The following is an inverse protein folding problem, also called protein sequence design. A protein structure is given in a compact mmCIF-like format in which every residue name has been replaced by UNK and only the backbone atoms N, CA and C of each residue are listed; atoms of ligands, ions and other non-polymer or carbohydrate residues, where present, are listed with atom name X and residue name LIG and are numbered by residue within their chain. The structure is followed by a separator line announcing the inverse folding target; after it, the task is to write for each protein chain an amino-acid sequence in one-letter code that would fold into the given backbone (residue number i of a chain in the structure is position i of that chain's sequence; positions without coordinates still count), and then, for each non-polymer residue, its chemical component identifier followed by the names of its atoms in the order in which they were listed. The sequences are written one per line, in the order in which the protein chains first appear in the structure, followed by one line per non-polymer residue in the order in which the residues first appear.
data_IF_712871452777
#
_entry.id   IF_712871452777
#
_cell.length_a   1.000
_cell.length_b   1.000
_cell.length_c   1.000
_cell.angle_alpha   90.00
_cell.angle_beta   90.00
_cell.angle_gamma   90.00
#
_symmetry.space_group_name_H-M   'P 1'
#
loop_
_entity.id
_entity.type
_entity.pdbx_description
1 polymer ?
#
# COMPACT_ATOMS: atom_id res chain seq x y z
N UNK A 1 1.13 3.89 -6.06
CA UNK A 1 1.47 3.89 -5.12
C UNK A 1 2.79 2.88 -4.96
N UNK A 2 3.85 2.83 -3.94
CA UNK A 2 4.66 2.39 -3.49
C UNK A 2 4.24 0.51 -3.68
N UNK A 3 4.42 0.23 -4.84
CA UNK A 3 4.73 -1.98 -4.77
C UNK A 3 6.10 -2.48 -4.89
N UNK A 4 5.70 -3.63 -4.04
CA UNK A 4 7.27 -4.50 -4.09
C UNK A 4 6.73 -5.64 -4.20
N UNK A 5 7.97 -6.94 -4.87
CA UNK A 5 7.55 -8.11 -5.16
C UNK A 5 6.59 -8.63 -4.64
N UNK A 6 5.77 -9.60 -5.16
CA UNK A 6 4.90 -10.30 -4.30
C UNK A 6 5.76 -12.09 -3.56
N UNK A 7 6.94 -12.16 -4.60
CA UNK A 7 7.89 -13.36 -4.31
C UNK A 7 7.10 -14.78 -4.49
N UNK A 8 6.09 -14.87 -5.34
CA UNK A 8 5.22 -15.50 -5.44
C UNK A 8 5.58 -17.00 -6.48
N UNK A 9 5.86 -18.37 -5.81
CA UNK A 9 6.04 -19.52 -6.62
C UNK A 9 5.85 -20.57 -6.25
N UNK A 10 5.84 -21.97 -6.94
CA UNK A 10 5.44 -23.49 -6.62
C UNK A 10 6.03 -23.69 -5.30
N UNK A 11 5.11 -23.84 -4.13
CA UNK A 11 5.29 -24.81 -2.77
C UNK A 11 5.60 -26.36 -3.04
N UNK A 12 7.14 -26.19 -3.00
CA UNK A 12 7.38 -27.60 -3.16
C UNK A 12 7.58 -28.27 -1.65
N UNK A 13 7.36 -29.75 -1.91
CA UNK A 13 6.96 -30.88 -0.35
C UNK A 13 8.03 -30.23 0.45
N UNK A 14 9.29 -30.05 0.10
CA UNK A 14 10.32 -29.42 1.11
C UNK A 14 9.94 -28.76 1.78
N UNK A 15 9.83 -27.53 1.05
CA UNK A 15 9.28 -26.22 1.66
C UNK A 15 8.07 -26.48 2.77
N UNK A 16 7.08 -26.99 2.02
CA UNK A 16 5.85 -27.61 2.94
C UNK A 16 6.16 -27.99 4.11
N UNK A 17 6.75 -29.18 4.02
CA UNK A 17 7.27 -30.21 5.38
C UNK A 17 8.23 -28.88 6.64
N UNK A 18 8.68 -28.13 5.99
CA UNK A 18 9.62 -27.50 6.48
C UNK A 18 8.60 -26.19 7.57
N UNK A 19 7.66 -25.94 7.13
CA UNK A 19 6.81 -24.70 6.97
C UNK A 19 6.17 -25.50 8.09
N UNK A 20 5.30 -26.72 8.29
CA UNK A 20 4.68 -27.70 9.21
C UNK A 20 5.49 -27.97 10.16
N UNK A 21 6.75 -28.04 9.97
CA UNK A 21 7.54 -28.87 11.66
C UNK A 21 7.91 -27.18 12.59
N UNK A 22 7.90 -26.00 11.65
CA UNK A 22 8.24 -25.09 12.62
C UNK A 22 7.28 -24.58 12.78
N UNK A 23 5.65 -24.66 12.67
CA UNK A 23 4.74 -24.22 12.48
C UNK A 23 4.49 -23.10 14.24
N UNK A 24 5.09 -23.44 15.32
CA UNK A 24 4.94 -22.91 16.65
C UNK A 24 5.93 -22.08 16.24
N UNK A 25 7.61 -22.00 16.14
CA UNK A 25 8.01 -20.88 15.60
C UNK A 25 7.33 -19.65 14.81
N UNK A 26 6.74 -20.02 13.65
CA UNK A 26 6.22 -18.93 12.59
C UNK A 26 5.20 -18.60 13.46
N UNK A 27 4.22 -18.58 14.13
CA UNK A 27 3.16 -18.72 15.00
C UNK A 27 3.60 -17.62 16.40
N UNK A 28 5.05 -17.89 16.71
CA UNK A 28 4.94 -17.21 17.83
C UNK A 28 5.64 -15.78 17.34
N UNK A 29 6.45 -15.72 16.37
CA UNK A 29 6.99 -14.83 15.33
C UNK A 29 5.62 -13.69 15.25
N UNK A 30 4.44 -14.34 14.73
CA UNK A 30 3.31 -13.14 14.17
C UNK A 30 2.84 -12.66 15.55
N UNK A 31 2.75 -13.49 16.31
CA UNK A 31 2.12 -13.13 17.52
C UNK A 31 2.94 -11.99 18.02
N UNK A 32 4.25 -12.30 18.16
CA UNK A 32 5.43 -11.07 18.33
C UNK A 32 5.42 -9.99 17.75
N UNK A 33 5.13 -9.61 16.39
CA UNK A 33 5.04 -8.61 15.66
C UNK A 33 3.57 -7.52 15.67
N UNK A 34 3.77 -6.52 15.75
CA UNK A 34 3.07 -5.52 15.68
C UNK A 34 1.90 -5.74 14.43
N UNK A 35 1.66 -6.29 13.24
CA UNK A 35 1.45 -6.44 11.99
C UNK A 35 0.95 -7.85 11.68
N UNK A 36 0.76 -9.01 12.86
CA UNK A 36 0.55 -9.79 12.97
C UNK A 36 1.12 -11.00 11.60
N UNK A 37 2.49 -10.64 11.41
CA UNK A 37 3.20 -11.14 9.96
C UNK A 37 4.58 -11.69 11.01
N UNK A 38 5.34 -12.72 10.40
CA UNK A 38 6.62 -13.25 10.49
C UNK A 38 7.09 -12.54 10.22
N UNK A 39 7.76 -10.94 9.95
CA UNK A 39 8.34 -9.88 10.17
C UNK A 39 9.04 -8.97 11.33
N UNK A 40 10.43 -8.79 11.83
CA UNK A 40 10.20 -7.92 12.29
C UNK A 40 11.24 -6.82 11.62
N UNK A 41 11.22 -5.71 12.46
CA UNK A 41 12.03 -4.62 12.43
C UNK A 41 13.37 -4.73 12.87
N UNK A 42 14.40 -4.23 11.86
CA UNK A 42 16.02 -4.36 12.07
C UNK A 42 15.63 -3.39 13.65
N UNK A 43 15.90 -3.62 14.82
CA UNK A 43 16.70 -3.18 15.71
C UNK A 43 17.45 -1.72 15.33
N UNK A 44 18.14 -1.65 14.75
CA UNK A 44 19.13 -0.55 14.65
C UNK A 44 18.18 -0.02 13.53
N UNK A 45 19.10 1.60 13.94
CA UNK A 45 18.54 2.66 12.89
C UNK A 45 19.26 2.37 11.58
N UNK A 46 18.62 3.31 10.46
CA UNK A 46 19.47 2.91 9.31
C UNK A 46 20.78 3.61 8.60
N UNK A 47 20.80 4.77 9.76
CA UNK A 47 22.31 5.15 9.13
C UNK A 47 23.36 4.98 10.38
N UNK A 48 23.00 4.08 11.10
CA UNK A 48 24.17 3.54 12.46
C UNK A 48 24.99 2.24 11.60
N UNK A 49 23.93 1.90 10.44
CA UNK A 49 24.97 0.61 9.82
C UNK A 49 25.39 1.47 8.67
N UNK A 50 27.00 0.78 8.00
CA UNK A 50 27.60 1.33 6.87
C UNK A 50 26.94 1.25 6.02
N UNK A 51 27.03 2.25 4.67
CA UNK A 51 25.94 2.16 3.86
C UNK A 51 26.21 1.21 2.73
N UNK A 52 27.62 -0.04 2.42
CA UNK A 52 27.42 -0.83 1.74
C UNK A 52 26.96 -2.10 2.10
N UNK A 53 26.53 -2.33 3.68
CA UNK A 53 25.43 -3.31 4.71
C UNK A 53 24.26 -3.32 4.72
N UNK A 54 23.96 -1.83 4.60
CA UNK A 54 22.63 -1.68 4.53
C UNK A 54 21.62 -1.57 3.40
N UNK A 55 22.89 -1.25 2.30
CA UNK A 55 22.27 -1.26 0.87
C UNK A 55 22.19 -2.90 0.24
N UNK A 56 23.16 -3.51 0.86
CA UNK A 56 23.01 -5.49 0.73
C UNK A 56 21.81 -5.75 1.81
N UNK A 57 21.36 -5.23 2.51
CA UNK A 57 20.16 -5.23 3.48
C UNK A 57 19.00 -5.36 2.58
N UNK A 58 18.68 -4.27 1.89
CA UNK A 58 17.56 -3.46 2.12
C UNK A 58 17.25 -4.18 0.30
N UNK A 59 18.57 -5.22 -0.60
CA UNK A 59 18.23 -5.60 -1.45
C UNK A 59 18.24 -7.06 -1.20
N UNK A 60 18.40 -7.55 0.18
CA UNK A 60 18.01 -8.66 0.44
C UNK A 60 16.54 -8.91 1.22
N UNK A 61 16.14 -7.86 1.36
CA UNK A 61 14.43 -7.73 2.13
C UNK A 61 13.89 -7.17 0.67
N UNK A 62 14.16 -6.64 -0.21
CA UNK A 62 13.30 -6.55 -1.45
C UNK A 62 13.12 -7.83 -2.52
N UNK A 63 13.83 -8.61 -2.16
CA UNK A 63 13.95 -10.30 -2.66
C UNK A 63 13.39 -11.00 -2.13
N UNK A 64 13.40 -10.51 -0.80
CA UNK A 64 12.54 -11.37 0.34
C UNK A 64 10.83 -11.60 -0.39
N UNK A 65 10.02 -12.51 0.01
CA UNK A 65 8.83 -12.61 0.15
C UNK A 65 7.81 -11.73 0.67
N UNK A 66 6.84 -11.72 -0.14
CA UNK A 66 5.24 -10.55 0.62
C UNK A 66 6.12 -9.19 1.14
N UNK A 67 5.41 -8.99 2.43
CA UNK A 67 5.83 -7.65 3.13
C UNK A 67 7.25 -7.56 3.46
N UNK A 68 8.22 -8.31 3.37
CA UNK A 68 9.65 -8.72 4.05
C UNK A 68 10.24 -7.23 3.76
N UNK A 69 10.34 -6.28 3.10
CA UNK A 69 10.88 -4.89 2.98
C UNK A 69 10.40 -3.79 3.52
N UNK A 70 8.68 -3.87 3.65
CA UNK A 70 7.86 -3.27 4.50
C UNK A 70 7.78 -3.49 6.00
N UNK A 71 8.17 -4.49 6.00
CA UNK A 71 7.55 -4.71 7.79
C UNK A 71 9.38 -5.36 8.29
N UNK A 72 10.15 -5.18 7.24
CA UNK A 72 11.43 -6.07 7.74
C UNK A 72 12.43 -4.97 7.84
N UNK A 73 12.07 -4.01 7.50
CA UNK A 73 13.29 -3.08 7.21
C UNK A 73 14.01 -2.00 8.69
N UNK A 74 15.02 -1.50 8.41
CA UNK A 74 15.55 -0.74 9.94
C UNK A 74 14.25 -0.04 10.72
N UNK A 75 14.37 0.22 12.14
CA UNK A 75 13.00 0.68 12.95
C UNK A 75 12.57 1.73 12.64
N UNK A 76 13.52 2.80 12.05
CA UNK A 76 13.67 4.59 12.09
C UNK A 76 13.25 4.65 10.68
N UNK A 77 13.14 3.89 9.76
CA UNK A 77 12.44 3.80 7.84
C UNK A 77 11.16 4.32 8.12
N UNK A 78 9.75 4.49 8.91
CA UNK A 78 8.69 4.99 9.23
C UNK A 78 8.76 5.57 9.88
N UNK A 79 9.45 6.62 10.62
CA UNK A 79 9.70 7.58 11.73
C UNK A 79 10.06 8.61 11.56
N UNK A 80 11.40 8.22 10.79
CA UNK A 80 12.32 9.56 10.33
C UNK A 80 12.27 9.59 9.18
N UNK A 81 12.41 10.89 8.88
CA UNK A 81 12.12 11.16 7.27
C UNK A 81 13.62 11.24 5.94
N UNK A 82 14.65 11.24 7.06
CA UNK A 82 15.59 11.11 6.19
C UNK A 82 16.29 9.25 5.87
N UNK A 83 16.09 8.76 7.25
CA UNK A 83 15.75 7.00 6.81
C UNK A 83 14.82 6.65 5.71
N UNK A 84 13.55 7.38 6.28
CA UNK A 84 12.39 6.71 4.99
C UNK A 84 12.82 7.54 3.57
N UNK A 85 13.26 8.70 3.51
CA UNK A 85 14.03 8.94 2.14
C UNK A 85 14.71 8.31 1.65
N UNK A 86 15.54 7.72 1.97
CA UNK A 86 17.33 6.81 1.50
C UNK A 86 16.08 5.46 1.06
N UNK A 87 15.37 4.81 1.81
CA UNK A 87 14.44 3.42 1.12
C UNK A 87 12.97 4.06 -0.26
N UNK A 88 12.70 5.10 -0.21
CA UNK A 88 12.23 5.27 -0.93
C UNK A 88 12.89 5.41 -2.19
N UNK A 89 14.73 6.03 -2.60
CA UNK A 89 15.50 6.57 -2.73
C UNK A 89 15.68 4.89 -3.34
N UNK A 90 15.84 4.01 -2.44
CA UNK A 90 15.84 2.51 -3.27
C UNK A 90 14.44 2.16 -4.16
N UNK A 91 13.44 2.23 -3.59
CA UNK A 91 12.55 1.10 -4.30
C UNK A 91 12.26 2.19 -5.42
N UNK A 92 12.62 3.68 -5.83
CA UNK A 92 12.53 4.54 -7.22
C UNK A 92 13.44 3.66 -7.93
N UNK A 93 14.57 3.67 -7.13
CA UNK A 93 16.05 3.07 -8.45
C UNK A 93 15.02 1.48 -8.84
N UNK A 94 15.01 0.49 -8.24
CA UNK A 94 13.93 -0.67 -8.35
C UNK A 94 12.81 -0.21 -9.85
N UNK A 95 11.84 0.64 -9.63
CA UNK A 95 11.14 0.82 -10.12
C UNK A 95 11.97 1.46 -11.73
N UNK A 96 13.02 2.29 -11.76
CA UNK A 96 13.45 3.11 -13.19
C UNK A 96 14.44 1.47 -13.77
N UNK A 97 15.13 0.58 -12.92
CA UNK A 97 15.54 -0.31 -13.45
C UNK A 97 14.53 -1.32 -14.12
N UNK A 98 13.47 -1.41 -13.81
CA UNK A 98 12.22 -2.39 -14.49
C UNK A 98 11.33 -1.99 -15.50
N UNK A 99 11.17 -0.12 -15.27
CA UNK A 99 10.51 0.46 -16.80
C UNK A 99 11.27 1.14 -17.84
N UNK A 100 11.54 0.80 -18.78
CA UNK A 100 12.48 1.09 -19.93
C UNK A 100 12.61 1.99 -19.88
N UNK A 101 11.11 3.30 -20.35
CA UNK A 101 10.85 4.35 -20.45
C UNK A 101 11.07 5.56 -19.15
N UNK A 102 12.24 6.27 -19.10
CA UNK A 102 12.09 6.72 -17.82
C UNK A 102 11.03 7.74 -17.43
N UNK A 103 10.21 8.25 -18.35
CA UNK A 103 9.06 9.38 -18.23
C UNK A 103 7.89 8.23 -16.91
N UNK A 104 7.78 6.82 -17.90
CA UNK A 104 6.65 6.19 -17.61
C UNK A 104 7.18 5.85 -15.90
N UNK A 105 8.96 5.40 -15.68
CA UNK A 105 8.76 5.22 -14.33
C UNK A 105 9.05 6.28 -13.27
N UNK A 106 9.45 7.69 -13.90
CA UNK A 106 8.77 9.15 -13.38
C UNK A 106 7.42 9.30 -12.71
N UNK A 107 6.36 8.99 -13.63
CA UNK A 107 4.91 9.03 -13.31
C UNK A 107 4.34 8.01 -12.01
N UNK A 108 5.43 6.25 -12.14
CA UNK A 108 4.76 5.72 -11.31
C UNK A 108 5.68 5.54 -9.81
N UNK A 109 6.52 6.26 -9.89
CA UNK A 109 6.74 6.72 -8.71
C UNK A 109 6.27 7.40 -7.66
N UNK A 110 5.68 7.08 -6.46
CA UNK A 110 4.78 8.61 -5.79
C UNK A 110 5.75 9.63 -5.83
N UNK A 111 5.33 10.63 -5.19
CA UNK A 111 5.65 11.53 -5.02
C UNK A 111 5.06 12.81 -3.80
N UNK A 112 4.43 12.28 -3.49
CA UNK A 112 3.50 12.81 -2.31
C UNK A 112 3.20 12.35 -1.06
N UNK A 113 3.92 10.87 -0.61
CA UNK A 113 4.62 10.41 0.34
C UNK A 113 5.43 9.21 -0.09
N UNK A 114 6.31 9.16 1.36
CA UNK A 114 7.15 7.81 1.46
C UNK A 114 7.03 6.86 1.43
N UNK A 115 8.28 5.84 1.25
CA UNK A 115 7.72 4.46 1.03
C UNK A 115 7.27 4.14 2.60
N UNK A 116 6.01 2.86 2.68
CA UNK A 116 5.40 2.20 3.60
C UNK A 116 4.37 3.47 4.37
N UNK A 117 4.59 4.73 3.73
CA UNK A 117 3.34 5.44 4.55
C UNK A 117 2.26 5.06 4.23
N UNK A 118 1.80 4.28 2.90
CA UNK A 118 0.86 3.61 2.62
C UNK A 118 0.94 2.59 2.54
N UNK A 119 -0.36 1.64 2.74
CA UNK A 119 0.02 0.25 2.68
C UNK A 119 0.75 -0.22 1.13
N UNK A 120 1.37 -1.10 1.38
CA UNK A 120 2.28 -1.70 0.29
C UNK A 120 1.77 -2.71 -0.61
N UNK A 121 1.60 -2.21 -1.77
CA UNK A 121 0.64 -3.27 -2.26
C UNK A 121 2.03 -4.29 -2.89
N UNK A 122 1.76 -5.62 -2.68
CA UNK A 122 2.67 -7.12 -3.50
C UNK A 122 1.83 -6.84 -4.75
N UNK A 123 3.15 -6.74 -6.22
CA UNK A 123 3.02 -6.89 -7.31
C UNK A 123 3.79 -8.32 -8.02
N UNK A 124 3.21 -8.40 -8.81
CA UNK A 124 3.91 -9.43 -9.98
C UNK A 124 3.99 -8.97 -11.15
N UNK A 125 5.09 -8.41 -12.16
CA UNK A 125 4.84 -7.97 -13.35
C UNK A 125 4.15 -6.91 -13.56
N UNK A 126 3.97 -6.06 -11.89
CA UNK A 126 3.07 -4.84 -12.33
C UNK A 126 4.16 -3.54 -13.32
N UNK A 127 5.54 -3.39 -13.03
CA UNK A 127 6.49 -2.73 -13.46
C UNK A 127 6.44 -3.27 -15.24
N UNK A 128 7.02 -4.15 -15.39
CA UNK A 128 7.36 -4.82 -16.76
C UNK A 128 6.10 -4.90 -17.54
N UNK A 129 4.51 -4.48 -16.76
CA UNK A 129 3.50 -4.58 -18.07
C UNK A 129 3.39 -2.73 -18.87
N UNK A 130 3.68 -2.14 -18.02
CA UNK A 130 4.49 -0.64 -18.92
C UNK A 130 5.45 -0.80 -20.00
N UNK A 131 6.44 -1.91 -20.04
CA UNK A 131 7.44 -2.05 -21.30
C UNK A 131 6.74 -2.70 -22.77
N UNK A 132 5.18 -3.01 -22.50
CA UNK A 132 4.65 -3.59 -23.71
C UNK A 132 3.97 -2.13 -24.71
N UNK A 133 3.85 -2.20 -26.12
CA UNK A 133 3.44 -1.97 -26.92
C UNK A 133 2.02 -1.21 -26.65
N UNK A 134 1.18 -2.11 -26.33
CA UNK A 134 -0.39 -1.50 -25.84
C UNK A 134 -0.71 -0.93 -24.80
N UNK A 135 0.68 -1.04 -23.80
CA UNK A 135 0.10 -0.66 -22.43
C UNK A 135 0.62 1.19 -22.39
N UNK A 136 -0.26 1.91 -22.02
CA UNK A 136 0.02 3.65 -21.93
C UNK A 136 -0.45 3.88 -20.27
N UNK A 137 -0.02 4.86 -19.88
CA UNK A 137 -0.66 5.33 -18.53
C UNK A 137 -0.69 7.18 -18.97
N UNK A 138 -1.81 7.39 -18.54
CA UNK A 138 -2.55 8.50 -18.34
C UNK A 138 -2.18 9.42 -17.24
N UNK A 139 -1.45 10.87 -16.81
CA UNK A 139 -1.39 11.41 -16.17
C UNK A 139 -2.67 12.30 -15.92
N UNK A 140 -3.36 12.37 -15.16
CA UNK A 140 -4.65 12.89 -14.48
C UNK A 140 -4.27 14.15 -13.91
N UNK A 141 -3.47 14.22 -13.16
CA UNK A 141 -2.61 15.32 -12.75
C UNK A 141 -2.48 16.53 -13.57
N UNK A 142 -2.04 16.07 -15.04
CA UNK A 142 -1.76 16.77 -15.66
C UNK A 142 -2.79 16.86 -16.93
N UNK A 143 -3.76 15.66 -17.16
CA UNK A 143 -4.84 15.26 -18.25
C UNK A 143 -5.90 15.32 -17.51
N UNK A 144 -6.77 15.63 -16.40
CA UNK A 144 -7.80 15.33 -15.19
C UNK A 144 -9.23 14.63 -16.82
N UNK A 145 -9.59 13.65 -16.13
CA UNK A 145 -11.10 13.12 -16.75
C UNK A 145 -12.23 14.38 -16.74
N UNK A 146 -12.56 14.64 -17.64
CA UNK A 146 -13.68 15.68 -17.87
C UNK A 146 -15.11 15.04 -17.91
N UNK A 147 -15.06 13.80 -19.01
CA UNK A 147 -16.39 12.95 -18.82
C UNK A 147 -16.07 11.93 -19.61
N UNK A 148 -17.25 10.72 -19.01
CA UNK A 148 -17.44 9.31 -19.79
C UNK A 148 -18.02 9.12 -20.85
N UNK A 149 -17.80 8.55 -22.17
CA UNK A 149 -18.64 9.17 -23.14
C UNK A 149 -18.56 7.10 -23.63
N UNK A 150 -20.16 6.60 -24.38
CA UNK A 150 -19.69 5.63 -25.04
C UNK A 150 -18.97 4.83 -25.46
N UNK A 151 -17.95 5.94 -26.26
CA UNK A 151 -16.65 5.14 -27.18
C UNK A 151 -15.51 5.32 -26.18
N UNK A 152 -15.90 5.83 -25.04
CA UNK A 152 -14.50 5.46 -23.77
C UNK A 152 -14.55 6.60 -22.43
N UNK A 153 -13.12 7.16 -22.16
CA UNK A 153 -12.89 8.40 -21.69
C UNK A 153 -12.40 9.39 -22.01
N UNK A 154 -13.24 10.67 -21.89
CA UNK A 154 -12.27 11.91 -22.54
C UNK A 154 -11.56 12.51 -21.26
N UNK A 155 -10.56 13.12 -21.74
CA UNK A 155 -9.62 14.06 -20.78
C UNK A 155 -9.75 15.32 -21.55
N UNK A 156 -8.76 15.90 -20.75
CA UNK A 156 -9.03 17.07 -21.18
C UNK A 156 -7.97 17.42 -22.75
N UNK A 157 -7.37 16.56 -23.14
CA UNK A 157 -6.12 16.45 -24.12
C UNK A 157 -6.58 15.96 -25.11
N UNK A 158 -7.22 14.28 -24.77
CA UNK A 158 -7.53 13.44 -25.54
C UNK A 158 -9.50 12.60 -25.31
N UNK A 159 -9.57 12.23 -25.99
CA UNK A 159 -10.83 10.57 -26.05
C UNK A 159 -9.85 9.47 -26.42
N UNK A 160 -9.67 8.48 -25.29
CA UNK A 160 -9.10 7.09 -25.07
C UNK A 160 -10.25 6.14 -25.35
N UNK A 161 -10.91 5.53 -26.48
CA UNK A 161 -11.23 4.89 -26.54
C UNK A 161 -11.08 3.27 -26.38
N UNK A 162 -12.08 2.84 -25.88
CA UNK A 162 -12.06 1.62 -24.91
C UNK A 162 -13.30 0.55 -24.80
N UNK A 163 -13.05 -0.61 -25.51
CA UNK A 163 -14.29 -1.76 -24.99
C UNK A 163 -14.75 -1.71 -23.83
N UNK A 164 -14.08 -2.06 -22.66
CA UNK A 164 -14.19 -1.88 -21.45
C UNK A 164 -13.56 -1.04 -20.66
N UNK A 165 -14.10 -0.68 -19.70
CA UNK A 165 -13.66 0.40 -18.56
C UNK A 165 -13.74 -0.29 -17.39
N UNK A 166 -12.90 -0.12 -16.55
CA UNK A 166 -13.07 -0.74 -15.15
C UNK A 166 -12.44 0.05 -14.40
N UNK A 167 -13.63 0.34 -13.22
CA UNK A 167 -13.85 1.65 -11.86
C UNK A 167 -13.61 0.91 -10.99
N UNK A 168 -12.19 1.11 -10.77
CA UNK A 168 -11.63 0.49 -9.50
C UNK A 168 -10.86 1.94 -8.27
N UNK A 169 -12.08 2.65 -8.70
CA UNK A 169 -12.29 4.09 -7.31
C UNK A 169 -11.91 3.74 -6.41
N UNK A 170 -11.83 2.88 -5.38
CA UNK A 170 -12.04 2.58 -4.28
C UNK A 170 -12.99 2.79 -3.33
N UNK A 171 -12.78 2.22 -1.75
CA UNK A 171 -13.98 2.52 -1.15
C UNK A 171 -14.02 3.90 -0.31
N UNK A 172 -15.33 4.52 0.21
CA UNK A 172 -15.61 5.08 1.05
C UNK A 172 -15.43 5.05 2.39
N UNK A 173 -13.87 5.17 2.90
CA UNK A 173 -13.33 4.30 3.77
C UNK A 173 -13.86 5.32 5.04
N UNK A 174 -13.85 4.47 5.98
CA UNK A 174 -14.00 4.97 7.97
C UNK A 174 -15.83 4.98 8.19
N UNK A 175 -16.56 6.06 7.23
CA UNK A 175 -17.75 6.49 7.17
C UNK A 175 -18.86 5.96 6.26
N UNK A 176 -18.42 5.39 5.22
CA UNK A 176 -19.48 5.24 3.63
C UNK A 176 -20.24 3.67 4.61
N UNK A 177 -19.51 3.02 5.36
CA UNK A 177 -20.44 2.03 5.34
C UNK A 177 -21.43 2.17 6.60
N UNK A 178 -21.05 3.20 7.49
CA UNK A 178 -21.90 3.47 8.57
C UNK A 178 -22.91 4.11 8.03
N UNK A 179 -22.60 5.33 7.32
CA UNK A 179 -23.77 6.30 6.52
C UNK A 179 -25.17 5.66 5.37
N UNK A 180 -25.17 4.55 5.34
CA UNK A 180 -25.46 3.67 4.87
C UNK A 180 -26.50 2.94 5.67
N UNK A 181 -26.46 3.07 6.75
CA UNK A 181 -27.35 2.07 8.04
C UNK A 181 -27.77 3.46 8.76
N UNK A 182 -29.07 3.28 8.97
CA UNK A 182 -29.70 4.35 9.88
C UNK A 182 -29.33 3.97 11.35
N UNK A 183 -28.49 4.68 11.95
CA UNK A 183 -27.89 4.36 13.35
C UNK A 183 -28.14 5.85 13.93
N UNK A 184 -29.09 5.60 15.24
CA UNK A 184 -30.42 6.17 16.03
C UNK A 184 -29.16 5.96 17.00
N UNK A 185 -28.86 7.66 18.00
CA UNK A 185 -27.88 7.40 19.31
C UNK A 185 -29.17 7.02 20.33
N UNK A 186 -29.04 8.33 21.70
CA UNK A 186 -29.59 9.02 22.66
C UNK A 186 -30.41 10.12 22.23
N UNK A 187 -32.05 10.08 22.35
CA UNK A 187 -32.56 11.24 22.02
C UNK A 187 -33.05 11.25 20.36
N UNK A 188 -32.76 10.12 19.60
CA UNK A 188 -33.12 9.92 17.95
C UNK A 188 -32.09 10.21 17.66
N UNK A 189 -30.75 10.90 17.82
CA UNK A 189 -30.43 11.55 17.06
C UNK A 189 -29.09 10.67 15.88
N UNK A 190 -28.83 10.62 14.51
CA UNK A 190 -28.51 9.69 13.44
C UNK A 190 -26.84 10.29 13.61
N UNK A 191 -26.40 9.18 13.60
CA UNK A 191 -25.11 8.92 13.65
C UNK A 191 -24.40 9.72 12.53
N UNK A 192 -25.17 9.82 11.24
CA UNK A 192 -24.82 10.53 10.03
C UNK A 192 -24.58 12.07 10.25
N UNK A 193 -25.53 12.48 10.98
CA UNK A 193 -25.89 13.96 11.52
C UNK A 193 -25.01 14.53 12.62
N UNK A 194 -24.16 13.24 13.40
CA UNK A 194 -23.22 13.55 14.66
C UNK A 194 -21.91 13.88 13.62
N UNK A 195 -21.76 12.82 12.88
CA UNK A 195 -20.23 12.89 11.72
C UNK A 195 -20.42 13.65 10.45
N UNK A 196 -21.27 14.80 10.02
CA UNK A 196 -21.44 15.43 9.05
C UNK A 196 -20.05 16.42 8.59
N UNK A 197 -19.44 16.92 9.57
CA UNK A 197 -18.33 18.06 10.11
C UNK A 197 -16.97 17.00 10.20
N UNK A 198 -17.13 15.42 10.52
CA UNK A 198 -15.80 14.57 10.06
C UNK A 198 -16.46 13.98 11.87
N UNK A 199 -15.60 12.58 11.55
CA UNK A 199 -15.91 11.21 12.55
C UNK A 199 -15.27 11.46 13.74
N UNK A 200 -15.70 11.79 14.99
CA UNK A 200 -15.49 11.61 16.19
C UNK A 200 -15.70 10.82 16.82
N UNK A 201 -14.76 10.28 17.37
CA UNK A 201 -14.79 9.21 18.53
C UNK A 201 -14.10 8.90 19.91
N UNK A 202 -14.57 7.83 20.58
CA UNK A 202 -13.79 8.13 21.51
C UNK A 202 -12.46 6.81 21.63
N UNK A 203 -11.17 7.26 21.03
CA UNK A 203 -10.21 6.46 21.31
C UNK A 203 -10.38 5.08 19.78
N UNK A 204 -11.46 5.76 18.82
CA UNK A 204 -11.87 4.69 17.49
C UNK A 204 -12.69 3.12 18.10
N UNK A 205 -13.10 3.84 19.18
CA UNK A 205 -14.02 2.51 19.60
C UNK A 205 -15.35 2.93 20.01
N UNK A 206 -15.58 4.10 20.24
CA UNK A 206 -17.31 4.66 20.82
C UNK A 206 -17.46 5.91 20.14
N UNK A 207 -18.63 6.42 20.36
CA UNK A 207 -19.16 7.53 19.90
C UNK A 207 -20.10 7.77 21.15
N UNK A 208 -19.79 9.28 21.23
CA UNK A 208 -20.35 9.84 22.02
C UNK A 208 -21.60 10.38 21.45
N UNK A 209 -22.56 9.96 22.45
CA UNK A 209 -24.47 9.76 22.68
C UNK A 209 -24.87 8.44 22.05
N UNK A 210 -24.25 7.46 21.94
CA UNK A 210 -24.12 5.95 21.16
C UNK A 210 -23.88 5.00 22.02
N UNK A 211 -24.23 4.32 23.06
CA UNK A 211 -23.85 4.02 24.02
C UNK A 211 -23.58 2.63 24.13
N UNK A 212 -24.38 1.79 22.86
CA UNK A 212 -24.26 0.78 22.79
C UNK A 212 -23.98 0.39 20.72
N UNK A 213 -23.19 1.38 20.62
CA UNK A 213 -22.58 1.14 19.15
C UNK A 213 -21.05 1.47 19.62
N UNK A 214 -20.08 0.30 18.93
CA UNK A 214 -18.91 0.01 18.93
C UNK A 214 -18.36 -0.08 17.34
N UNK A 215 -17.50 0.15 17.53
CA UNK A 215 -16.61 0.79 16.15
C UNK A 215 -15.28 -0.83 15.62
#
# INVERSE_FOLDING_TARGET
NWCTPLGNGPMTQERMDYIKSHYNEFTAKCDASIAGFPHEFIPENLFDVPKEERDAKLEELYKGPGFSLWLGVYQDALSDLAANKYVSDFVAQKIRQRVKDPRIAELLIPKDHGFGMKRVPLETNYYEVYNQDNVSVVDLNTTPITKITPEGIQTTDALHEFDVIIYATGFDAVKGSWNRIDIRGKDGVGLKETWADGVTTYMGMQCPGFPNFFL
#
